data_IF_804902648495
#
_entry.id   IF_804902648495
#
_cell.length_a   1.000
_cell.length_b   1.000
_cell.length_c   1.000
_cell.angle_alpha   90.00
_cell.angle_beta   90.00
_cell.angle_gamma   90.00
#
_symmetry.space_group_name_H-M   'P 1'
#
loop_
_entity.id
_entity.type
_entity.pdbx_description
1 polymer ?
#
# COMPACT_ATOMS: atom_id res chain seq x y z
N UNK A 1 -19.03 6.89 4.43
CA UNK A 1 -18.09 7.47 5.02
C UNK A 1 -16.76 6.53 4.66
N UNK A 2 -15.38 6.63 4.16
CA UNK A 2 -14.68 6.10 3.78
C UNK A 2 -14.24 5.19 5.06
N UNK A 3 -14.39 4.14 4.85
CA UNK A 3 -13.57 2.94 6.55
C UNK A 3 -12.37 3.37 6.65
N UNK A 4 -11.64 3.05 7.83
CA UNK A 4 -10.30 3.04 7.59
C UNK A 4 -9.94 1.57 7.58
N UNK A 5 -8.74 1.39 7.10
CA UNK A 5 -7.91 0.03 7.09
C UNK A 5 -6.95 -0.02 7.72
N UNK A 6 -6.26 -1.23 8.19
CA UNK A 6 -5.58 -2.02 8.42
C UNK A 6 -4.01 -2.07 7.66
N UNK A 7 -3.04 -1.80 7.70
CA UNK A 7 -1.85 -2.02 7.17
C UNK A 7 -2.30 -3.16 6.41
N UNK A 8 -2.58 -4.55 7.34
CA UNK A 8 -2.48 -5.63 6.65
C UNK A 8 -3.75 -6.24 5.49
N UNK A 9 -4.71 -5.47 5.87
CA UNK A 9 -5.84 -5.50 4.90
C UNK A 9 -5.74 -4.82 3.59
N UNK A 10 -5.03 -3.49 3.71
CA UNK A 10 -4.15 -2.85 2.59
C UNK A 10 -3.43 -3.76 1.54
N UNK A 11 -2.29 -4.02 2.46
CA UNK A 11 -1.56 -5.03 1.91
C UNK A 11 -1.97 -6.22 1.15
N UNK A 12 -2.99 -6.72 1.79
CA UNK A 12 -3.86 -8.01 1.43
C UNK A 12 -4.25 -7.96 -0.19
N UNK A 13 -5.29 -6.68 -0.07
CA UNK A 13 -5.85 -6.51 -1.35
C UNK A 13 -4.83 -6.04 -2.46
N UNK A 14 -3.65 -5.53 -2.14
CA UNK A 14 -2.93 -4.99 -3.40
C UNK A 14 -2.20 -6.14 -3.80
N UNK A 15 -1.80 -7.30 -2.95
CA UNK A 15 -1.02 -8.49 -3.28
C UNK A 15 -2.36 -8.87 -4.76
N UNK A 16 -3.62 -9.08 -3.94
CA UNK A 16 -4.74 -9.80 -5.13
C UNK A 16 -4.66 -9.04 -6.36
N UNK A 17 -4.61 -7.38 -6.40
CA UNK A 17 -4.25 -6.74 -7.42
C UNK A 17 -3.14 -6.98 -8.16
N UNK A 18 -2.48 -7.91 -7.60
CA UNK A 18 -0.95 -8.15 -8.22
C UNK A 18 -0.16 -7.00 -8.16
N UNK A 19 0.10 -6.30 -7.02
CA UNK A 19 1.52 -6.02 -6.43
C UNK A 19 2.52 -6.55 -5.65
N UNK A 20 3.58 -6.12 -5.84
CA UNK A 20 4.71 -6.84 -5.35
C UNK A 20 5.77 -5.89 -4.82
N UNK A 21 6.59 -6.08 -3.32
CA UNK A 21 7.48 -5.77 -2.85
C UNK A 21 8.19 -4.49 -4.07
N UNK A 22 8.46 -3.59 -4.29
CA UNK A 22 9.58 -2.79 -5.16
C UNK A 22 10.90 -3.60 -4.65
N UNK A 23 12.01 -4.15 -5.72
CA UNK A 23 12.81 -4.21 -5.47
C UNK A 23 14.33 -3.49 -4.99
N UNK A 24 13.91 -2.33 -5.44
CA UNK A 24 14.55 -1.11 -4.83
C UNK A 24 14.23 -0.69 -3.63
N UNK A 25 13.43 -0.64 -2.89
CA UNK A 25 13.28 -0.52 -1.26
C UNK A 25 13.30 -1.69 -0.43
N UNK A 26 14.39 -2.14 -0.17
CA UNK A 26 15.17 -3.14 0.67
C UNK A 26 15.42 -2.71 1.93
N UNK A 27 15.34 -1.78 2.16
CA UNK A 27 15.67 -1.23 3.76
C UNK A 27 14.66 -1.41 4.83
N UNK A 28 15.17 -2.12 5.67
CA UNK A 28 14.00 -2.35 7.38
C UNK A 28 13.63 -1.08 7.39
N UNK A 29 13.49 -0.04 6.80
CA UNK A 29 12.96 1.11 7.21
C UNK A 29 11.29 0.94 7.51
N UNK A 30 10.92 1.97 7.85
CA UNK A 30 8.95 1.84 8.39
C UNK A 30 8.62 2.13 7.08
N UNK A 31 8.88 2.80 6.19
CA UNK A 31 7.98 2.64 4.38
C UNK A 31 7.90 1.15 3.74
N UNK A 32 7.80 0.96 2.97
CA UNK A 32 7.68 -0.21 2.25
C UNK A 32 6.69 0.34 0.89
N UNK A 33 7.77 0.19 -0.17
CA UNK A 33 7.02 0.55 -1.79
C UNK A 33 6.33 -0.94 -2.44
N UNK A 34 5.45 -0.27 -2.44
CA UNK A 34 4.88 -1.57 -3.77
C UNK A 34 4.67 -0.82 -5.08
N UNK A 35 4.59 -1.94 -6.00
CA UNK A 35 4.59 -1.35 -7.68
C UNK A 35 3.82 -2.64 -7.90
N UNK A 36 3.05 -2.33 -8.92
CA UNK A 36 2.33 -3.79 -9.98
C UNK A 36 3.27 -3.85 -10.47
N UNK A 37 2.93 -5.36 -10.73
CA UNK A 37 3.63 -6.50 -11.91
C UNK A 37 3.82 -6.14 -13.57
N UNK A 38 2.86 -6.04 -13.93
CA UNK A 38 2.28 -5.55 -15.21
C UNK A 38 2.25 -3.49 -15.35
N UNK A 39 2.30 -3.01 -14.62
CA UNK A 39 1.92 -1.52 -14.73
C UNK A 39 3.20 -0.84 -13.57
N UNK A 40 4.38 -0.16 -13.68
CA UNK A 40 5.04 0.37 -12.86
C UNK A 40 4.47 1.60 -12.26
N UNK A 41 3.43 2.05 -13.50
CA UNK A 41 2.96 3.37 -12.83
C UNK A 41 1.89 3.54 -11.89
N UNK A 42 1.43 2.26 -11.79
CA UNK A 42 0.74 2.06 -10.48
C UNK A 42 1.72 1.80 -9.08
N UNK A 43 1.76 2.37 -7.74
CA UNK A 43 2.26 2.03 -6.71
C UNK A 43 1.70 2.38 -5.73
N UNK A 44 2.20 2.06 -4.60
CA UNK A 44 1.97 2.42 -2.99
C UNK A 44 2.69 2.29 -2.47
N UNK A 45 3.07 3.62 -1.46
CA UNK A 45 3.93 3.91 -0.14
C UNK A 45 3.16 3.59 0.92
N UNK A 46 3.35 2.68 1.50
CA UNK A 46 3.03 2.23 3.21
C UNK A 46 3.94 2.79 4.05
N UNK A 47 3.75 3.05 4.81
CA UNK A 47 4.17 3.59 6.11
C UNK A 47 4.07 3.08 7.61
N UNK A 48 4.59 2.01 7.76
CA UNK A 48 3.69 1.34 8.76
C UNK A 48 5.04 0.56 10.04
N UNK A 49 4.76 0.87 11.36
CA UNK A 49 6.00 -0.03 12.13
C UNK A 49 5.26 -1.73 12.86
N UNK A 50 3.94 -2.03 12.22
CA UNK A 50 3.54 -3.43 12.42
C UNK A 50 2.20 -3.15 11.82
N UNK A 51 1.81 -4.54 11.49
CA UNK A 51 0.58 -4.97 10.45
C UNK A 51 -0.89 -4.34 11.05
N UNK A 52 -1.14 -4.67 12.43
CA UNK A 52 -2.25 -4.04 12.97
C UNK A 52 -2.53 -2.82 12.78
N UNK A 53 -1.64 -1.95 12.54
CA UNK A 53 -1.65 -0.49 12.95
C UNK A 53 -2.86 -0.06 11.24
N UNK A 54 -3.73 0.91 11.96
CA UNK A 54 -4.66 1.46 11.07
C UNK A 54 -3.97 2.73 9.95
N UNK A 55 -4.60 2.69 8.69
CA UNK A 55 -4.20 3.49 8.45
C UNK A 55 -4.97 4.70 8.09
N UNK A 56 -4.32 6.52 8.51
CA UNK A 56 -5.41 7.30 7.99
C UNK A 56 -5.82 7.61 6.88
N UNK A 57 -7.16 8.09 7.32
CA UNK A 57 -7.52 8.44 5.78
C UNK A 57 -7.06 9.01 4.62
N UNK A 58 -6.86 9.96 4.65
CA UNK A 58 -5.65 11.14 3.82
C UNK A 58 -5.01 9.56 3.09
N UNK A 59 -4.12 8.40 3.80
CA UNK A 59 -3.13 8.18 3.51
C UNK A 59 -3.56 7.39 2.54
N UNK A 60 -4.57 6.29 2.96
CA UNK A 60 -5.65 5.48 2.03
C UNK A 60 -6.20 6.07 0.69
N UNK A 61 -6.79 7.68 0.98
CA UNK A 61 -6.67 8.11 -0.39
C UNK A 61 -6.11 8.32 -1.36
N UNK A 62 -4.61 8.85 -0.52
CA UNK A 62 -3.80 8.72 -1.64
C UNK A 62 -3.05 7.50 -2.42
N UNK A 63 -2.89 6.60 -1.36
CA UNK A 63 -2.79 5.27 -2.02
C UNK A 63 -3.98 4.76 -2.95
N UNK A 64 -5.12 5.20 -2.50
CA UNK A 64 -6.29 4.67 -3.77
C UNK A 64 -5.70 5.58 -5.14
N UNK A 65 -5.63 7.03 -5.02
CA UNK A 65 -5.08 7.90 -5.97
C UNK A 65 -4.03 7.28 -6.90
N UNK A 66 -2.67 6.79 -6.45
CA UNK A 66 -1.23 6.26 -6.81
C UNK A 66 -1.56 4.89 -7.40
N UNK A 67 -2.27 4.16 -6.61
CA UNK A 67 -2.37 2.38 -6.92
C UNK A 67 -3.67 2.03 -7.88
N UNK A 68 -4.65 2.56 -8.19
CA UNK A 68 -5.79 3.32 -8.67
C UNK A 68 -6.61 1.82 -7.87
N UNK A 69 -6.16 1.12 -6.66
CA UNK A 69 -7.20 0.56 -5.99
C UNK A 69 -8.35 1.14 -4.64
N UNK A 70 -9.26 0.18 -4.84
CA UNK A 70 -10.15 1.12 -3.63
C UNK A 70 -10.54 0.34 -2.68
N UNK A 71 -10.08 0.93 -1.59
CA UNK A 71 -9.88 0.25 0.03
C UNK A 71 -11.67 0.03 0.74
#
# INVERSE_FOLDING_TARGET
MPKQRTVREVLKRLKEEGFIKSPSHTGGGSHSKWIHKDDPSRFAIISFHNSGQTIPIGTLKSIEKSSGVIF
#
